data_IF_872138037508
#
_entry.id   IF_872138037508
#
_cell.length_a   1.000
_cell.length_b   1.000
_cell.length_c   1.000
_cell.angle_alpha   90.00
_cell.angle_beta   90.00
_cell.angle_gamma   90.00
#
_symmetry.space_group_name_H-M   'P 1'
#
loop_
_entity.id
_entity.type
_entity.pdbx_description
1 polymer ?
#
# COMPACT_ATOMS: atom_id res chain seq x y z
N UNK A 1 -12.45 -15.76 -16.22
CA UNK A 1 -12.94 -16.60 -15.47
C UNK A 1 -11.68 -16.48 -14.24
N UNK A 2 -13.19 -16.13 -12.87
CA UNK A 2 -12.37 -15.68 -11.60
C UNK A 2 -11.23 -16.63 -10.61
N UNK A 3 -10.28 -16.36 -10.06
CA UNK A 3 -9.24 -17.89 -9.43
C UNK A 3 -10.49 -18.32 -8.39
N UNK A 4 -9.82 -19.73 -7.91
CA UNK A 4 -10.93 -20.37 -6.91
C UNK A 4 -10.57 -19.81 -6.17
N UNK A 5 -11.90 -19.84 -5.62
CA UNK A 5 -12.32 -18.96 -3.77
C UNK A 5 -13.10 -17.95 -4.42
N UNK A 6 -12.28 -16.80 -5.29
CA UNK A 6 -12.78 -15.83 -5.79
C UNK A 6 -14.17 -15.64 -6.25
N UNK A 7 -14.56 -14.31 -6.07
CA UNK A 7 -16.39 -14.00 -6.69
C UNK A 7 -16.01 -12.94 -7.54
N UNK A 8 -16.39 -12.48 -8.64
CA UNK A 8 -15.94 -11.21 -9.72
C UNK A 8 -17.59 -10.80 -9.41
N UNK A 9 -17.70 -9.32 -9.10
CA UNK A 9 -18.45 -8.35 -9.05
C UNK A 9 -18.78 -8.03 -10.79
N UNK A 10 -19.44 -8.48 -11.63
CA UNK A 10 -19.79 -7.70 -12.52
C UNK A 10 -20.87 -6.64 -12.76
N UNK A 11 -21.68 -6.14 -11.78
CA UNK A 11 -22.72 -5.24 -12.05
C UNK A 11 -22.27 -3.97 -12.24
N UNK A 12 -21.12 -3.45 -12.08
CA UNK A 12 -20.73 -2.34 -12.23
C UNK A 12 -19.79 -2.07 -13.08
N UNK A 13 -19.38 -1.47 -14.03
CA UNK A 13 -17.66 -1.53 -14.98
C UNK A 13 -16.98 -0.01 -13.99
N UNK A 14 -15.84 0.14 -13.42
CA UNK A 14 -15.07 -0.86 -13.71
C UNK A 14 -15.13 -2.09 -12.55
N UNK A 15 -14.81 -3.45 -12.83
CA UNK A 15 -15.41 -3.96 -12.42
C UNK A 15 -14.78 -5.07 -10.94
N UNK A 16 -15.42 -5.50 -9.92
CA UNK A 16 -14.31 -5.77 -8.63
C UNK A 16 -14.28 -7.60 -8.69
N UNK A 17 -12.99 -7.50 -7.91
CA UNK A 17 -12.47 -9.10 -7.82
C UNK A 17 -12.51 -9.17 -6.19
N UNK A 18 -13.21 -9.95 -5.94
CA UNK A 18 -13.61 -10.40 -4.29
C UNK A 18 -13.11 -11.73 -4.19
N UNK A 19 -11.47 -11.76 -3.51
CA UNK A 19 -11.00 -13.23 -3.13
C UNK A 19 -10.94 -13.17 -1.66
N UNK A 20 -11.92 -12.42 -0.65
CA UNK A 20 -11.67 -12.30 0.86
C UNK A 20 -11.94 -13.69 1.61
N UNK A 21 -11.03 -14.57 2.31
CA UNK A 21 -10.93 -15.71 3.48
C UNK A 21 -10.80 -16.98 2.42
N UNK A 22 -9.88 -16.90 1.21
CA UNK A 22 -9.75 -17.59 -0.06
C UNK A 22 -8.52 -18.62 0.38
N UNK A 23 -7.92 -18.60 1.72
CA UNK A 23 -7.27 -19.04 1.59
C UNK A 23 -5.72 -19.43 1.09
N UNK A 24 -6.06 -18.18 0.07
CA UNK A 24 -4.69 -17.83 -0.77
C UNK A 24 -3.75 -17.79 -0.16
N UNK A 25 -1.88 -18.44 -0.77
CA UNK A 25 -1.02 -18.18 -0.35
C UNK A 25 0.27 -17.80 -1.24
N UNK A 26 -0.92 -17.55 -2.35
CA UNK A 26 0.48 -16.69 -3.50
C UNK A 26 -0.72 -16.00 -4.27
N UNK A 27 -0.75 -14.68 -5.06
CA UNK A 27 -1.39 -14.27 -5.83
C UNK A 27 -1.61 -14.49 -6.91
N UNK A 28 -2.67 -15.32 -7.37
CA UNK A 28 -2.79 -16.54 -8.61
C UNK A 28 -2.32 -15.25 -9.37
N UNK A 29 -2.71 -15.83 -10.77
CA UNK A 29 -3.04 -15.07 -12.30
C UNK A 29 -4.26 -14.09 -12.64
N UNK A 30 -4.34 -13.20 -12.22
CA UNK A 30 -5.26 -12.04 -13.02
C UNK A 30 -5.22 -11.88 -14.10
N UNK A 31 -6.85 -12.03 -14.46
CA UNK A 31 -7.10 -11.23 -16.12
C UNK A 31 -6.25 -9.71 -16.02
N UNK A 32 -4.89 -9.64 -17.10
CA UNK A 32 -4.64 -8.11 -17.39
C UNK A 32 -5.79 -7.49 -18.54
N UNK A 33 -6.19 -8.38 -19.08
CA UNK A 33 -7.20 -7.33 -19.93
C UNK A 33 -8.61 -6.98 -19.22
N UNK A 34 -8.84 -7.12 -17.84
CA UNK A 34 -9.65 -6.32 -17.06
C UNK A 34 -9.33 -5.35 -16.69
N UNK A 35 -10.35 -4.00 -16.45
CA UNK A 35 -9.88 -3.28 -15.78
C UNK A 35 -10.92 -3.44 -14.42
N UNK A 36 -10.16 -3.51 -13.45
CA UNK A 36 -10.79 -3.57 -12.13
C UNK A 36 -10.82 -2.15 -11.59
N UNK A 37 -12.11 -2.09 -10.61
CA UNK A 37 -12.13 -0.76 -9.40
C UNK A 37 -11.46 -1.16 -8.49
N UNK A 38 -11.01 -2.72 -8.23
CA UNK A 38 -11.19 -3.25 -6.82
C UNK A 38 -10.53 -4.60 -6.96
N UNK A 39 -9.46 -4.69 -6.17
CA UNK A 39 -9.23 -6.67 -6.17
C UNK A 39 -8.72 -6.69 -4.48
N UNK A 40 -9.62 -7.60 -4.15
CA UNK A 40 -9.35 -7.88 -2.73
C UNK A 40 -9.12 -8.98 -2.04
N UNK A 41 -7.89 -9.37 -2.07
CA UNK A 41 -7.31 -10.30 -0.89
C UNK A 41 -7.28 -10.60 0.33
N UNK A 42 -8.22 -9.59 1.16
CA UNK A 42 -8.79 -9.91 2.45
C UNK A 42 -8.46 -10.74 3.41
N UNK A 43 -7.42 -10.92 4.43
CA UNK A 43 -7.89 -12.19 5.37
C UNK A 43 -7.18 -13.23 4.41
N UNK A 44 -6.02 -13.36 3.91
CA UNK A 44 -5.59 -14.83 3.13
C UNK A 44 -4.58 -15.35 4.03
N UNK A 45 -3.08 -15.84 3.24
CA UNK A 45 -1.83 -16.19 3.90
C UNK A 45 -0.90 -15.69 3.13
N UNK A 46 -0.92 -14.85 1.96
CA UNK A 46 0.06 -14.15 1.36
C UNK A 46 1.00 -14.11 1.87
N UNK A 47 2.17 -14.53 1.94
CA UNK A 47 3.74 -13.80 2.38
C UNK A 47 4.63 -13.29 1.68
N UNK A 48 4.55 -13.04 0.37
CA UNK A 48 5.54 -12.79 -0.74
C UNK A 48 4.71 -12.03 -1.50
N UNK A 49 4.78 -10.78 -2.36
CA UNK A 49 4.43 -10.10 -3.45
C UNK A 49 5.93 -10.25 -4.33
N UNK A 50 5.45 -10.52 -5.67
CA UNK A 50 6.64 -10.31 -6.83
C UNK A 50 5.76 -9.39 -8.03
N UNK A 51 6.80 -8.97 -8.90
CA UNK A 51 6.22 -8.37 -9.88
C UNK A 51 5.61 -9.25 -10.57
N UNK A 52 6.00 -10.73 -10.82
CA UNK A 52 5.36 -11.18 -11.87
C UNK A 52 4.05 -11.63 -11.81
N UNK A 53 3.02 -11.51 -10.36
CA UNK A 53 2.22 -11.59 -10.30
C UNK A 53 1.29 -10.60 -10.76
N UNK A 54 1.55 -9.17 -10.78
CA UNK A 54 1.10 -8.07 -10.96
C UNK A 54 1.34 -7.36 -12.71
N UNK A 55 1.71 -8.14 -13.79
CA UNK A 55 2.11 -8.14 -14.86
C UNK A 55 0.84 -7.71 -15.60
N UNK A 56 1.08 -5.96 -16.21
CA UNK A 56 0.06 -5.12 -16.69
C UNK A 56 -1.45 -5.09 -16.31
N UNK A 57 -1.45 -5.51 -14.76
CA UNK A 57 -2.82 -5.32 -14.10
C UNK A 57 -3.11 -3.85 -14.35
N UNK A 58 -4.58 -3.55 -14.50
CA UNK A 58 -5.16 -2.68 -14.56
C UNK A 58 -5.89 -2.67 -13.31
N UNK A 59 -5.97 -1.97 -12.58
CA UNK A 59 -6.25 -1.47 -11.17
C UNK A 59 -6.51 -0.89 -10.32
N UNK A 60 -7.86 0.03 -9.67
CA UNK A 60 -7.66 1.32 -8.65
C UNK A 60 -7.41 1.09 -7.36
N UNK A 61 -8.12 0.01 -7.19
CA UNK A 61 -7.92 -0.42 -5.37
C UNK A 61 -7.32 -2.06 -5.18
N UNK A 62 -6.43 -1.84 -4.50
CA UNK A 62 -5.97 -3.58 -4.13
C UNK A 62 -5.52 -3.28 -2.59
N UNK A 63 -6.64 -4.23 -2.07
CA UNK A 63 -6.62 -4.90 -0.60
C UNK A 63 -5.94 -5.73 -0.40
N UNK A 64 -5.00 -5.94 0.54
CA UNK A 64 -4.11 -6.97 0.63
C UNK A 64 -3.46 -6.92 2.28
N UNK A 65 -5.05 -6.23 2.91
CA UNK A 65 -5.01 -6.24 4.63
C UNK A 65 -5.11 -7.88 5.02
N UNK A 66 -4.45 -7.86 6.20
CA UNK A 66 -4.35 -9.51 7.31
C UNK A 66 -4.17 -10.05 6.76
N UNK A 67 -2.78 -10.06 5.48
CA UNK A 67 -2.16 -11.07 5.32
C UNK A 67 -0.88 -11.56 6.03
N UNK A 68 -0.09 -11.95 5.63
CA UNK A 68 1.56 -12.85 5.87
C UNK A 68 2.44 -12.18 5.42
N UNK A 69 2.58 -10.77 4.56
CA UNK A 69 3.27 -10.54 3.88
C UNK A 69 4.55 -10.08 4.35
N UNK A 70 6.02 -10.49 4.37
CA UNK A 70 7.03 -10.13 5.61
C UNK A 70 7.88 -9.33 4.20
N UNK A 71 8.03 -9.71 2.67
CA UNK A 71 8.72 -9.19 1.63
C UNK A 71 7.73 -8.68 0.84
N UNK A 72 7.97 -7.68 -0.12
CA UNK A 72 7.21 -7.45 -1.57
C UNK A 72 8.75 -6.90 -2.14
N UNK A 73 8.56 -7.50 -3.23
CA UNK A 73 9.76 -7.47 -3.78
C UNK A 73 9.76 -6.00 -4.91
N UNK A 74 11.55 -5.85 -5.31
CA UNK A 74 11.59 -4.69 -6.13
C UNK A 74 10.78 -4.42 -7.17
N UNK A 75 10.10 -3.40 -7.81
CA UNK A 75 9.73 -3.11 -8.77
C UNK A 75 8.07 -4.23 -9.00
N UNK A 76 7.59 -4.73 -7.79
CA UNK A 76 6.74 -5.27 -7.55
C UNK A 76 4.97 -4.13 -8.21
N UNK A 77 5.11 -2.94 -8.25
CA UNK A 77 4.16 -2.00 -8.22
C UNK A 77 4.40 -1.42 -9.60
N UNK A 78 5.69 -1.97 -10.04
CA UNK A 78 5.78 -1.25 -11.36
C UNK A 78 4.90 -1.42 -12.79
N UNK A 79 4.46 -2.43 -12.99
CA UNK A 79 3.73 -2.93 -14.10
C UNK A 79 2.10 -2.32 -14.01
N UNK A 80 1.32 -2.33 -12.27
CA UNK A 80 0.56 -1.85 -12.11
C UNK A 80 -0.10 -0.72 -12.59
N UNK A 81 -1.45 -0.18 -13.66
CA UNK A 81 -1.85 0.93 -14.15
C UNK A 81 -3.25 1.05 -13.16
N UNK A 82 -3.20 2.53 -13.04
CA UNK A 82 -4.43 3.33 -12.19
C UNK A 82 -4.28 3.24 -11.04
N UNK A 83 -3.29 2.48 -10.23
CA UNK A 83 -3.49 1.90 -8.68
C UNK A 83 -3.47 3.52 -8.06
N UNK A 84 -4.71 3.22 -7.50
CA UNK A 84 -5.06 4.68 -6.46
C UNK A 84 -4.88 4.85 -5.33
N UNK A 85 -5.15 3.30 -4.73
CA UNK A 85 -5.87 2.88 -3.23
C UNK A 85 -4.36 1.88 -2.86
N UNK A 86 -3.58 1.33 -2.32
CA UNK A 86 -2.68 0.48 -1.89
C UNK A 86 -3.19 -0.12 -0.11
N UNK A 87 -4.11 -0.77 0.34
CA UNK A 87 -3.22 -1.24 1.92
C UNK A 87 -2.62 -2.33 1.98
N UNK A 88 -2.01 -2.22 2.62
CA UNK A 88 -0.93 -2.98 2.99
C UNK A 88 -0.44 -3.80 4.65
N UNK A 89 -2.15 -3.32 5.10
CA UNK A 89 -2.39 -2.84 6.66
C UNK A 89 -2.34 -4.23 7.86
N UNK A 90 -2.02 -4.34 8.74
CA UNK A 90 -1.79 -5.77 9.18
C UNK A 90 -1.24 -7.22 8.71
N UNK A 91 -0.03 -6.62 8.15
CA UNK A 91 0.93 -7.49 7.59
C UNK A 91 2.29 -7.25 8.72
N UNK A 92 3.24 -8.57 7.88
CA UNK A 92 4.55 -8.77 8.77
C UNK A 92 5.38 -7.91 8.14
N UNK A 93 5.08 -6.53 7.43
CA UNK A 93 6.42 -5.70 7.26
C UNK A 93 7.21 -5.77 8.18
N UNK A 94 8.32 -5.46 7.52
CA UNK A 94 9.71 -5.13 9.05
C UNK A 94 10.57 -4.11 8.34
N UNK A 95 10.42 -3.95 6.94
CA UNK A 95 11.43 -2.78 5.92
C UNK A 95 10.44 -3.05 4.55
N UNK A 96 10.80 -1.56 4.16
CA UNK A 96 10.16 -1.56 2.47
C UNK A 96 11.66 -1.26 1.68
N UNK A 97 12.03 -1.23 0.76
CA UNK A 97 12.55 -1.51 -0.05
C UNK A 97 12.78 -0.23 -1.05
N UNK A 98 14.27 0.61 -0.84
CA UNK A 98 14.40 1.88 -1.63
C UNK A 98 13.12 1.78 -3.30
N UNK A 99 12.45 2.83 -3.71
CA UNK A 99 12.01 3.13 -4.66
C UNK A 99 10.90 1.64 -5.10
N UNK A 100 10.35 1.64 -4.13
CA UNK A 100 9.20 0.65 -3.97
C UNK A 100 8.20 0.99 -4.56
N UNK A 101 7.83 2.59 -4.58
CA UNK A 101 6.56 3.39 -5.61
C UNK A 101 6.90 4.17 -6.45
N UNK A 102 8.40 4.10 -6.58
CA UNK A 102 9.03 5.20 -7.95
C UNK A 102 7.70 4.95 -9.00
N UNK A 103 7.29 3.77 -9.61
CA UNK A 103 6.17 3.42 -10.52
C UNK A 103 5.43 4.00 -10.09
N UNK A 104 4.82 4.00 -9.47
CA UNK A 104 3.00 3.84 -8.92
C UNK A 104 3.09 5.76 -9.10
N UNK A 105 2.46 6.24 -10.56
CA UNK A 105 2.36 7.46 -10.72
C UNK A 105 0.99 7.87 -10.18
N UNK A 106 0.02 6.78 -9.94
CA UNK A 106 -1.45 7.69 -9.71
C UNK A 106 -1.73 7.79 -8.12
N UNK A 107 -0.70 6.68 -7.27
CA UNK A 107 -1.39 6.12 -5.88
C UNK A 107 -1.21 7.34 -5.15
N UNK A 108 -2.60 7.42 -4.65
CA UNK A 108 -2.59 8.99 -3.54
C UNK A 108 -3.30 7.82 -2.42
N UNK A 109 -3.93 7.33 -2.13
CA UNK A 109 -3.92 6.40 -0.62
C UNK A 109 -3.00 5.22 -0.34
N UNK A 110 -2.19 5.18 0.81
CA UNK A 110 -1.46 4.44 0.85
C UNK A 110 -1.76 4.16 2.63
N UNK A 111 -1.77 2.54 2.95
CA UNK A 111 -2.48 1.92 4.52
C UNK A 111 -0.87 0.82 4.87
N UNK A 112 -0.08 1.34 5.70
CA UNK A 112 0.82 0.50 6.09
C UNK A 112 0.57 -0.39 7.39
N UNK A 113 -0.54 0.20 7.92
CA UNK A 113 -0.71 0.14 9.43
C UNK A 113 -0.53 -1.14 9.90
N UNK A 114 0.03 -1.31 11.32
CA UNK A 114 0.05 -2.65 11.95
C UNK A 114 0.82 -3.39 11.45
N UNK A 115 2.23 -2.83 10.87
CA UNK A 115 2.91 -3.77 10.27
C UNK A 115 4.09 -3.65 11.32
N UNK A 116 5.24 -4.57 11.65
CA UNK A 116 5.99 -4.53 12.63
C UNK A 116 7.61 -3.99 12.21
N UNK A 117 7.26 -2.73 11.34
CA UNK A 117 8.30 -1.89 11.06
C UNK A 117 9.37 -1.72 12.01
N UNK A 118 10.82 -2.56 11.71
CA UNK A 118 11.92 -1.96 12.59
C UNK A 118 12.28 -0.48 12.51
N UNK A 119 12.44 -0.41 11.63
CA UNK A 119 12.81 1.31 10.53
C UNK A 119 12.32 1.78 9.47
N UNK A 120 11.21 2.03 9.53
CA UNK A 120 10.57 2.85 8.30
C UNK A 120 10.79 3.91 8.09
N UNK A 121 11.71 3.95 6.92
CA UNK A 121 12.24 5.24 6.38
C UNK A 121 10.92 6.70 5.25
N UNK A 122 10.30 7.47 6.14
CA UNK A 122 9.20 7.70 5.92
C UNK A 122 9.42 8.85 4.99
N UNK A 123 10.69 9.50 5.12
CA UNK A 123 11.14 10.49 4.59
C UNK A 123 11.45 9.82 2.73
N UNK A 124 12.23 8.78 2.64
CA UNK A 124 12.46 8.05 1.63
C UNK A 124 10.85 7.58 0.43
N UNK A 125 10.25 7.62 1.66
CA UNK A 125 9.24 6.55 1.18
C UNK A 125 8.10 8.13 0.36
N UNK A 126 7.98 9.23 1.36
CA UNK A 126 7.20 10.27 0.65
C UNK A 126 8.00 10.96 -0.52
N UNK A 127 9.25 11.01 -0.24
CA UNK A 127 9.74 11.55 -1.36
C UNK A 127 10.01 10.77 -2.90
N UNK A 128 9.20 9.51 -2.59
CA UNK A 128 8.85 8.89 -4.06
C UNK A 128 7.52 9.28 -4.46
N UNK A 129 6.72 9.57 -3.66
CA UNK A 129 5.06 9.75 -4.02
C UNK A 129 4.90 11.15 -3.79
N UNK A 130 5.68 12.13 -3.65
CA UNK A 130 5.59 13.81 -3.49
C UNK A 130 4.49 14.36 -4.52
N UNK A 131 4.09 13.83 -5.42
CA UNK A 131 3.40 14.19 -5.98
C UNK A 131 2.35 13.77 -6.58
N UNK A 132 1.80 12.73 -5.82
CA UNK A 132 0.69 11.82 -6.17
C UNK A 132 -0.34 11.56 -4.46
N UNK A 133 0.71 11.05 -3.55
CA UNK A 133 -0.02 10.95 -1.93
C UNK A 133 -0.49 11.83 -1.87
N UNK A 134 -1.98 11.57 -1.31
CA UNK A 134 -2.43 12.72 -0.92
C UNK A 134 -3.14 11.58 0.83
N UNK A 135 -3.27 10.91 1.08
CA UNK A 135 -3.42 10.33 1.99
C UNK A 135 -2.41 9.14 2.27
N UNK A 136 -1.77 9.77 3.56
CA UNK A 136 -0.89 7.94 4.56
C UNK A 136 -0.97 7.86 5.58
N UNK A 137 -1.69 6.67 6.00
CA UNK A 137 -2.25 5.92 7.21
C UNK A 137 -0.97 5.08 8.01
N UNK A 138 -0.19 5.44 8.71
CA UNK A 138 0.91 4.65 9.67
C UNK A 138 0.36 4.17 10.86
N UNK A 139 -0.84 3.95 11.25
CA UNK A 139 -1.09 3.28 12.78
C UNK A 139 -0.20 2.23 13.53
N UNK A 140 -0.12 2.55 14.92
CA UNK A 140 0.34 1.28 15.14
C UNK A 140 1.67 0.70 14.69
N UNK A 141 2.88 1.80 14.34
CA UNK A 141 3.89 1.16 14.14
C UNK A 141 4.80 1.93 15.09
N UNK A 142 5.54 0.98 16.01
CA UNK A 142 6.15 1.27 17.12
C UNK A 142 7.92 1.79 16.60
N UNK A 143 7.95 1.49 15.37
CA UNK A 143 9.07 2.55 15.09
C UNK A 143 9.19 3.47 14.64
N UNK A 144 8.66 4.26 14.21
CA UNK A 144 8.10 5.32 14.63
C UNK A 144 8.31 6.40 15.44
N UNK A 145 9.50 6.92 15.28
CA UNK A 145 10.20 7.70 16.66
C UNK A 145 10.47 9.51 16.11
N UNK A 146 10.65 10.20 17.33
CA UNK A 146 10.57 11.32 17.25
C UNK A 146 10.87 12.22 16.11
N UNK A 147 11.50 12.29 15.21
CA UNK A 147 12.61 13.08 14.27
C UNK A 147 12.20 12.74 12.52
N UNK A 148 11.40 11.71 12.64
CA UNK A 148 10.97 11.42 11.42
C UNK A 148 10.78 12.27 10.52
N UNK A 149 9.86 13.37 10.42
CA UNK A 149 9.59 13.92 8.98
C UNK A 149 9.97 15.44 9.06
N UNK A 150 11.20 15.46 8.33
CA UNK A 150 11.55 16.79 8.29
C UNK A 150 10.79 17.89 8.12
N UNK A 151 11.32 19.69 8.64
CA UNK A 151 10.53 20.84 8.49
C UNK A 151 10.43 21.30 7.18
N UNK A 152 11.26 20.02 5.84
CA UNK A 152 10.75 20.75 4.40
C UNK A 152 9.76 20.16 4.03
N UNK A 153 8.87 19.20 4.61
CA UNK A 153 8.41 17.91 3.89
C UNK A 153 6.34 18.04 3.42
N UNK A 154 6.10 18.77 3.73
CA UNK A 154 4.51 19.42 3.81
C UNK A 154 5.00 20.42 2.71
N UNK A 155 5.89 21.20 2.12
CA UNK A 155 6.39 22.22 1.41
C UNK A 155 6.10 21.31 -0.53
N UNK A 156 5.20 21.81 -0.67
CA UNK A 156 4.77 21.21 -2.35
C UNK A 156 4.57 19.61 -2.50
N UNK A 157 4.41 19.41 -1.16
CA UNK A 157 3.63 17.67 -1.27
C UNK A 157 1.83 17.81 -1.46
N UNK A 158 1.21 16.56 -2.10
CA UNK A 158 -0.10 16.78 -2.38
C UNK A 158 -0.72 16.08 -1.09
N UNK A 159 0.53 16.07 0.04
CA UNK A 159 -0.54 15.23 1.23
C UNK A 159 -1.81 16.08 1.77
N UNK A 160 -2.80 15.31 2.16
CA UNK A 160 -3.84 15.81 2.75
C UNK A 160 -4.21 15.34 4.22
N UNK A 161 -3.92 14.39 4.41
CA UNK A 161 -3.71 13.38 5.66
C UNK A 161 -2.68 12.66 5.65
N UNK A 162 -2.52 12.50 7.09
CA UNK A 162 -1.05 11.87 7.54
C UNK A 162 -1.97 11.22 9.14
N UNK A 163 -2.33 9.96 9.16
CA UNK A 163 -2.68 9.55 10.65
C UNK A 163 -1.48 8.52 10.73
N UNK A 164 -0.88 9.33 12.02
CA UNK A 164 -0.24 8.81 12.60
C UNK A 164 -0.28 8.37 14.28
N UNK A 165 -1.62 8.00 14.53
CA UNK A 165 -2.00 7.74 15.49
C UNK A 165 -1.93 6.34 16.07
N UNK A 166 -1.70 6.07 17.02
CA UNK A 166 -1.49 4.78 17.97
C UNK A 166 -0.32 4.26 17.99
N UNK A 167 1.08 5.26 17.47
CA UNK A 167 2.46 5.12 17.37
C UNK A 167 2.73 5.43 19.02
N UNK A 168 4.18 4.95 19.20
CA UNK A 168 4.79 5.39 19.99
C UNK A 168 5.47 6.90 20.21
N UNK A 169 4.62 7.96 19.31
CA UNK A 169 4.89 9.19 19.13
C UNK A 169 4.97 10.21 20.70
N UNK A 170 6.08 10.59 21.19
CA UNK A 170 5.82 10.93 21.90
C UNK A 170 6.21 12.51 22.66
N UNK A 171 6.69 13.51 21.15
CA UNK A 171 6.49 14.33 20.95
C UNK A 171 6.35 14.59 19.30
N UNK A 172 5.71 15.53 19.17
CA UNK A 172 5.54 16.00 17.26
C UNK A 172 5.98 17.34 17.37
N UNK A 173 7.15 17.75 16.38
CA UNK A 173 7.52 18.94 16.39
C UNK A 173 6.70 19.65 15.84
N UNK A 174 6.43 21.27 16.12
CA UNK A 174 5.61 22.21 15.86
C UNK A 174 5.79 22.58 14.24
N UNK A 175 7.45 21.98 13.62
CA UNK A 175 7.62 22.52 12.32
C UNK A 175 7.42 21.54 11.57
N UNK A 176 6.87 20.13 11.93
CA UNK A 176 6.38 19.20 11.27
C UNK A 176 5.01 19.30 10.26
N UNK A 177 4.46 20.80 10.68
CA UNK A 177 3.08 21.12 9.91
C UNK A 177 3.36 22.52 9.46
N UNK A 178 4.23 23.08 9.22
CA UNK A 178 4.63 24.56 9.01
C UNK A 178 4.74 24.56 6.89
N UNK A 179 3.74 24.84 6.56
CA UNK A 179 3.36 25.00 5.21
C UNK A 179 3.59 26.37 4.97
#
# INVERSE_FOLDING_TARGET
MAPNGCRTDVRHFPYRLDCMNSNIISIPKINSDTTWSEIDFENNKIDLLTRCQFIKLRVKRLNLKSNHIIRIQESTFKDIRGLNELILASNNLTALQAEIFSDTTELSTLDLSNNPFQNLDINGLLEQLDSTLEILILRNISSINKNIISQNFMNGSNLKELDLSCNDLKILNVDTFNV
#
